data_IF_785198280234
#
_entry.id   IF_785198280234
#
_cell.length_a   1.000
_cell.length_b   1.000
_cell.length_c   1.000
_cell.angle_alpha   90.00
_cell.angle_beta   90.00
_cell.angle_gamma   90.00
#
_symmetry.space_group_name_H-M   'P 1'
#
loop_
_entity.id
_entity.type
_entity.pdbx_description
1 polymer ?
#
# COMPACT_ATOMS: atom_id res chain seq x y z
N UNK A 1 -72.40 43.14 5.13
CA UNK A 1 -73.67 41.82 3.92
C UNK A 1 -72.53 41.47 2.89
N UNK A 2 -72.26 39.96 2.37
CA UNK A 2 -72.88 38.84 2.19
C UNK A 2 -73.04 38.89 0.87
N UNK A 3 -72.42 37.84 -0.32
CA UNK A 3 -72.45 36.34 -0.19
C UNK A 3 -71.97 36.31 -1.70
N UNK A 4 -70.78 35.19 -1.49
CA UNK A 4 -70.45 34.25 -2.40
C UNK A 4 -70.98 34.37 -4.29
N UNK A 5 -70.46 33.33 -5.04
CA UNK A 5 -69.60 31.77 -4.97
C UNK A 5 -68.87 31.29 -5.90
N UNK A 6 -67.72 31.12 -6.08
CA UNK A 6 -67.48 29.59 -6.30
C UNK A 6 -67.96 29.03 -7.87
N UNK A 7 -67.02 28.41 -8.38
CA UNK A 7 -66.39 27.92 -9.75
C UNK A 7 -65.91 27.44 -10.11
N UNK A 8 -65.37 25.69 -9.95
CA UNK A 8 -63.93 24.99 -10.48
C UNK A 8 -64.58 24.44 -12.10
N UNK A 9 -63.60 23.67 -13.18
CA UNK A 9 -63.36 23.49 -14.09
C UNK A 9 -62.14 22.96 -14.27
N UNK A 10 -61.19 21.87 -14.28
CA UNK A 10 -61.19 20.79 -14.79
C UNK A 10 -60.87 20.82 -16.15
N UNK A 11 -59.75 19.78 -16.47
CA UNK A 11 -59.80 19.25 -17.99
C UNK A 11 -58.55 19.28 -18.87
N UNK A 12 -57.55 18.32 -18.60
CA UNK A 12 -57.40 17.76 -20.65
C UNK A 12 -55.91 17.44 -20.84
N UNK A 13 -55.53 16.28 -20.52
CA UNK A 13 -54.69 15.56 -21.92
C UNK A 13 -53.56 15.96 -23.24
N UNK A 14 -52.67 15.35 -22.91
CA UNK A 14 -51.84 14.81 -23.38
C UNK A 14 -52.09 14.57 -24.86
N UNK A 15 -50.38 13.42 -25.40
CA UNK A 15 -50.31 13.81 -26.63
C UNK A 15 -49.95 14.20 -28.05
N UNK A 16 -48.95 14.10 -28.66
CA UNK A 16 -47.78 12.93 -28.89
C UNK A 16 -46.22 13.62 -29.89
N UNK A 17 -45.51 13.13 -29.24
CA UNK A 17 -44.62 13.17 -30.62
C UNK A 17 -44.60 13.09 -32.19
N UNK A 18 -43.28 13.38 -32.35
CA UNK A 18 -42.35 13.17 -33.74
C UNK A 18 -40.85 13.31 -33.37
N UNK A 19 -40.74 11.72 -33.20
CA UNK A 19 -38.99 11.47 -33.35
C UNK A 19 -38.95 11.14 -34.61
N UNK A 20 -37.82 11.95 -35.82
CA UNK A 20 -37.12 11.75 -36.73
C UNK A 20 -35.48 12.06 -36.89
N UNK A 21 -34.83 11.10 -36.93
CA UNK A 21 -33.43 10.37 -37.53
C UNK A 21 -32.55 11.49 -36.78
N UNK A 22 -31.73 10.97 -36.06
CA UNK A 22 -30.46 10.36 -36.89
C UNK A 22 -28.83 11.09 -36.67
N UNK A 23 -28.32 10.57 -35.49
CA UNK A 23 -26.35 10.34 -36.23
C UNK A 23 -25.71 11.58 -35.25
N UNK A 24 -25.77 12.10 -34.13
CA UNK A 24 -24.66 12.57 -33.49
C UNK A 24 -24.21 11.89 -32.27
N UNK A 25 -22.89 11.29 -32.30
CA UNK A 25 -22.15 11.10 -30.83
C UNK A 25 -22.64 11.97 -30.05
N UNK A 26 -22.85 10.89 -28.77
CA UNK A 26 -22.84 11.56 -27.29
C UNK A 26 -21.99 12.70 -26.77
N UNK A 27 -22.27 14.17 -27.14
CA UNK A 27 -21.39 14.78 -26.81
C UNK A 27 -21.10 15.28 -25.77
N UNK A 28 -20.01 14.71 -24.70
CA UNK A 28 -20.48 14.96 -23.47
C UNK A 28 -20.72 16.33 -22.98
N UNK A 29 -21.82 16.64 -21.72
CA UNK A 29 -22.42 17.80 -21.78
C UNK A 29 -21.22 19.00 -21.49
N UNK A 30 -21.14 19.88 -22.50
CA UNK A 30 -20.22 21.24 -21.54
C UNK A 30 -21.36 22.26 -21.20
N UNK A 31 -21.26 21.93 -19.89
CA UNK A 31 -21.96 22.54 -19.10
C UNK A 31 -20.95 22.45 -17.50
N UNK A 32 -20.80 23.13 -16.90
CA UNK A 32 -20.12 23.45 -15.68
C UNK A 32 -20.03 22.33 -14.62
N UNK A 33 -19.15 21.55 -14.43
CA UNK A 33 -19.50 19.89 -13.98
C UNK A 33 -19.78 20.47 -12.51
N UNK A 34 -20.94 19.62 -12.17
CA UNK A 34 -21.19 19.96 -10.81
C UNK A 34 -19.78 19.57 -9.83
N UNK A 35 -19.71 20.32 -8.96
CA UNK A 35 -18.72 20.42 -7.78
C UNK A 35 -19.21 20.38 -6.62
N UNK A 36 -19.64 19.53 -6.08
CA UNK A 36 -20.36 19.26 -4.53
C UNK A 36 -19.00 18.67 -3.80
N UNK A 37 -18.37 19.11 -2.91
CA UNK A 37 -18.93 19.27 -1.26
C UNK A 37 -17.84 20.07 -0.85
N UNK A 38 -18.50 21.11 0.05
CA UNK A 38 -17.98 22.17 0.96
C UNK A 38 -16.42 22.43 0.75
N UNK A 39 -15.39 23.08 0.41
CA UNK A 39 -14.32 23.45 0.25
C UNK A 39 -13.65 22.70 1.63
N UNK A 40 -14.50 23.29 3.16
CA UNK A 40 -13.74 22.87 4.24
C UNK A 40 -14.03 21.51 4.37
N UNK A 41 -14.77 20.94 3.94
CA UNK A 41 -14.96 19.51 4.26
C UNK A 41 -14.61 18.10 3.28
N UNK A 42 -13.42 19.00 2.15
CA UNK A 42 -13.34 18.31 1.29
C UNK A 42 -12.19 17.03 1.41
N UNK A 43 -13.08 15.76 0.65
CA UNK A 43 -11.79 14.78 0.93
C UNK A 43 -11.57 14.39 -0.36
N UNK A 44 -11.14 13.69 -0.99
CA UNK A 44 -10.66 13.25 -2.56
C UNK A 44 -9.50 12.24 -2.49
N UNK A 45 -9.59 11.42 -3.61
CA UNK A 45 -8.50 10.23 -3.72
C UNK A 45 -8.69 10.37 -5.27
N UNK A 46 -7.11 11.03 -5.46
CA UNK A 46 -6.90 11.27 -7.15
C UNK A 46 -5.58 10.37 -7.74
N UNK A 47 -5.46 10.39 -9.29
CA UNK A 47 -4.50 9.47 -9.80
C UNK A 47 -3.05 10.41 -9.52
N UNK A 48 -2.14 9.77 -9.11
CA UNK A 48 -0.83 10.33 -8.88
C UNK A 48 0.30 9.50 -9.92
N UNK A 49 1.48 9.79 -10.61
CA UNK A 49 1.90 9.55 -11.45
C UNK A 49 2.72 10.10 -11.89
N UNK A 50 3.31 11.19 -10.74
CA UNK A 50 4.47 12.67 -11.34
C UNK A 50 5.17 12.29 -9.97
N UNK A 51 6.61 12.43 -10.22
CA UNK A 51 7.98 12.28 -9.05
C UNK A 51 7.56 13.87 -8.07
N UNK A 52 7.79 13.46 -6.73
CA UNK A 52 7.23 14.11 -5.73
C UNK A 52 7.12 15.32 -5.72
N UNK A 53 6.33 16.91 -5.68
CA UNK A 53 6.02 17.52 -5.53
C UNK A 53 7.12 18.83 -5.18
N UNK A 54 7.59 19.89 -5.99
CA UNK A 54 8.10 20.67 -4.93
C UNK A 54 7.52 21.36 -3.92
N UNK A 55 7.95 21.54 -3.03
CA UNK A 55 7.15 21.64 -1.28
C UNK A 55 6.87 20.86 -0.69
N UNK A 56 6.54 19.13 -1.41
CA UNK A 56 6.50 18.94 0.01
C UNK A 56 7.48 18.38 0.75
N UNK A 57 7.24 18.02 2.06
CA UNK A 57 8.43 17.38 2.68
C UNK A 57 7.81 15.84 2.64
N UNK A 58 9.32 14.74 2.72
CA UNK A 58 9.40 13.63 2.14
C UNK A 58 8.50 13.26 3.52
N UNK A 59 8.05 11.38 3.26
CA UNK A 59 7.64 10.65 4.25
C UNK A 59 8.25 9.51 4.06
N UNK A 60 8.55 8.56 4.94
CA UNK A 60 9.13 7.34 5.29
C UNK A 60 7.81 6.50 6.16
N UNK A 61 7.23 6.69 6.07
CA UNK A 61 5.94 5.86 7.46
C UNK A 61 5.49 5.05 6.11
N UNK A 62 4.88 3.60 6.85
CA UNK A 62 4.23 2.70 6.29
C UNK A 62 3.03 2.57 7.16
N UNK A 63 1.86 2.61 6.76
CA UNK A 63 0.30 2.45 7.42
C UNK A 63 -0.31 0.74 7.06
N UNK A 64 -0.22 0.37 7.79
CA UNK A 64 -0.54 -0.97 7.78
C UNK A 64 -1.68 -1.63 8.66
N UNK A 65 -2.41 -2.23 8.57
CA UNK A 65 -2.63 -3.97 9.15
C UNK A 65 -2.88 -5.37 8.63
N UNK A 66 -3.11 -6.21 9.49
CA UNK A 66 -3.20 -7.64 8.50
C UNK A 66 -3.66 -7.82 7.08
N UNK A 67 -4.19 -7.09 6.86
CA UNK A 67 -4.84 -6.42 5.09
C UNK A 67 -4.51 -5.78 4.82
N UNK A 68 -4.09 -4.84 5.01
CA UNK A 68 -3.62 -3.72 4.26
C UNK A 68 -2.28 -3.02 4.40
N UNK A 69 -1.84 -1.88 3.48
CA UNK A 69 -0.59 -1.45 3.33
C UNK A 69 -0.52 -0.44 2.55
N UNK A 70 -0.33 1.24 3.11
CA UNK A 70 -0.22 2.07 2.57
C UNK A 70 0.93 2.95 2.45
N UNK A 71 1.95 2.85 2.09
CA UNK A 71 3.27 3.64 1.66
C UNK A 71 2.80 5.16 1.11
N UNK A 72 2.84 6.28 2.10
CA UNK A 72 3.16 7.45 1.85
C UNK A 72 4.23 8.15 1.66
N UNK A 73 5.10 8.44 0.87
CA UNK A 73 6.05 9.13 0.37
C UNK A 73 6.21 10.43 0.58
N UNK A 74 5.14 11.77 0.46
CA UNK A 74 5.38 12.64 0.86
C UNK A 74 4.30 13.23 1.25
N UNK A 75 4.14 14.37 1.91
CA UNK A 75 2.89 15.03 2.11
C UNK A 75 3.09 16.89 2.08
N UNK A 76 2.57 17.46 1.13
CA UNK A 76 2.02 18.74 0.99
C UNK A 76 0.94 19.91 1.79
N UNK A 77 1.40 20.80 2.65
CA UNK A 77 0.49 21.26 3.28
C UNK A 77 0.12 22.81 2.18
N UNK A 78 -1.36 23.08 2.02
CA UNK A 78 -1.31 24.12 0.94
C UNK A 78 -2.42 24.67 0.88
N UNK A 79 -2.63 26.38 0.76
CA UNK A 79 -3.86 26.78 0.37
C UNK A 79 -4.76 26.82 -0.53
N UNK A 80 -3.95 26.40 -1.81
CA UNK A 80 -4.00 25.94 -3.14
C UNK A 80 -3.91 24.91 -3.52
N UNK A 81 -5.06 24.20 -4.69
CA UNK A 81 -4.42 23.21 -5.42
C UNK A 81 -4.21 23.60 -6.78
N UNK A 82 -3.26 23.12 -7.80
CA UNK A 82 -2.62 23.61 -8.82
C UNK A 82 -1.86 21.89 -9.25
N UNK A 83 -1.79 22.12 -10.81
CA UNK A 83 -1.76 20.96 -11.44
C UNK A 83 -0.33 20.23 -11.06
N UNK A 84 1.09 20.89 -10.64
CA UNK A 84 1.92 20.10 -9.45
C UNK A 84 1.27 19.49 -8.34
N UNK A 85 0.44 19.74 -7.72
CA UNK A 85 -0.32 19.32 -6.23
C UNK A 85 -0.59 18.12 -6.75
N UNK A 86 -0.97 17.58 -8.42
CA UNK A 86 -1.53 16.34 -9.04
C UNK A 86 -3.30 16.22 -8.69
N UNK A 87 -3.51 17.46 -8.53
CA UNK A 87 -5.25 17.62 -8.57
C UNK A 87 -5.40 18.70 -10.00
N UNK A 88 -6.17 18.20 -10.35
CA UNK A 88 -7.75 18.48 -10.37
C UNK A 88 -8.62 17.77 -11.28
N UNK A 89 -9.00 16.55 -11.27
CA UNK A 89 -9.78 15.95 -11.76
C UNK A 89 -10.79 15.85 -11.96
N UNK A 90 -11.85 16.32 -10.66
CA UNK A 90 -12.79 17.11 -9.56
C UNK A 90 -12.26 17.62 -8.34
N UNK A 91 -12.49 18.86 -8.16
CA UNK A 91 -12.66 19.34 -6.75
C UNK A 91 -12.42 21.11 -6.80
N UNK A 92 -12.23 21.78 -5.33
CA UNK A 92 -12.12 22.98 -5.43
C UNK A 92 -10.53 23.47 -5.36
N UNK A 93 -9.98 24.26 -6.36
CA UNK A 93 -9.04 24.90 -6.45
C UNK A 93 -8.58 25.16 -5.37
N UNK A 94 -9.23 25.98 -4.29
CA UNK A 94 -9.22 26.85 -3.08
C UNK A 94 -9.36 26.15 -2.01
N UNK A 95 -8.76 26.17 -0.86
CA UNK A 95 -8.97 25.19 0.66
C UNK A 95 -10.12 26.47 1.20
N UNK A 96 -11.28 26.15 1.88
CA UNK A 96 -12.36 27.21 2.85
C UNK A 96 -11.18 28.52 3.38
N UNK A 97 -12.05 29.52 3.97
CA UNK A 97 -11.02 30.59 4.33
C UNK A 97 -11.30 29.55 6.08
N UNK A 98 -9.94 30.05 6.60
CA UNK A 98 -9.65 29.49 7.50
C UNK A 98 -8.97 27.50 7.75
N UNK A 99 -8.86 27.50 5.96
CA UNK A 99 -8.81 25.85 5.80
C UNK A 99 -7.55 25.75 4.75
N UNK A 100 -6.97 24.84 5.18
CA UNK A 100 -5.69 24.51 4.18
C UNK A 100 -6.01 22.78 3.70
N UNK A 101 -5.42 22.48 2.92
CA UNK A 101 -4.78 21.12 2.15
C UNK A 101 -4.11 20.40 2.57
N UNK A 102 -4.22 19.07 3.76
CA UNK A 102 -3.14 18.09 3.37
C UNK A 102 -3.19 17.34 2.41
N UNK A 103 -2.30 17.16 1.79
CA UNK A 103 -2.20 16.47 0.09
C UNK A 103 -1.04 15.14 0.27
N UNK A 104 -1.54 14.47 0.79
CA UNK A 104 -1.05 13.02 0.68
C UNK A 104 -0.71 12.10 -0.11
N UNK A 105 0.78 11.95 -0.31
CA UNK A 105 1.58 11.59 -1.86
C UNK A 105 1.41 9.73 -1.44
N UNK A 106 1.10 9.07 -2.17
CA UNK A 106 1.23 7.38 -2.38
C UNK A 106 2.72 7.29 -3.58
N UNK A 107 4.02 7.51 -2.78
CA UNK A 107 4.88 7.23 -3.47
C UNK A 107 4.77 5.74 -3.93
N UNK A 108 5.25 5.18 -5.07
CA UNK A 108 5.48 3.40 -5.33
C UNK A 108 6.35 3.12 -4.10
N UNK A 109 5.24 2.14 -3.79
CA UNK A 109 5.66 0.83 -2.79
C UNK A 109 5.05 -0.11 -2.34
N UNK A 110 5.66 -0.91 -1.45
CA UNK A 110 4.93 -2.61 -1.22
C UNK A 110 3.83 -2.65 -0.51
N UNK A 111 2.57 -2.82 -1.45
CA UNK A 111 1.54 -3.34 -0.93
C UNK A 111 1.01 -4.48 -0.40
N UNK A 112 2.45 -4.99 0.05
CA UNK A 112 1.72 -6.64 0.10
C UNK A 112 1.42 -7.08 1.65
N UNK A 113 0.09 -7.30 1.45
CA UNK A 113 -0.34 -7.93 3.27
C UNK A 113 -0.86 -9.25 2.59
N UNK A 114 -0.96 -9.83 3.61
CA UNK A 114 -1.31 -11.46 3.87
C UNK A 114 -2.58 -11.50 4.39
N UNK A 115 -3.82 -12.65 4.03
CA UNK A 115 -4.07 -12.46 2.73
C UNK A 115 -5.06 -11.10 2.51
N UNK A 116 -5.36 -10.66 1.25
CA UNK A 116 -6.65 -9.81 0.70
C UNK A 116 -7.96 -10.40 1.60
N UNK A 117 -8.62 -8.99 2.61
CA UNK A 117 -10.10 -9.20 2.96
C UNK A 117 -10.69 -9.42 1.78
N UNK A 118 -11.74 -10.84 2.44
CA UNK A 118 -12.81 -10.94 0.97
C UNK A 118 -14.01 -9.97 0.93
N UNK A 119 -13.89 -8.81 1.90
CA UNK A 119 -14.06 -7.43 1.39
C UNK A 119 -13.41 -6.80 1.55
N UNK A 120 -13.33 -4.98 0.74
CA UNK A 120 -12.49 -4.33 0.63
C UNK A 120 -12.19 -3.77 1.94
N UNK A 121 -11.17 -3.54 2.92
CA UNK A 121 -11.36 -2.65 3.79
C UNK A 121 -12.06 -1.04 3.99
N UNK A 122 -12.82 -0.45 4.80
CA UNK A 122 -13.35 0.13 4.64
C UNK A 122 -12.17 1.75 5.44
N UNK A 123 -11.96 2.28 4.47
CA UNK A 123 -11.13 3.66 4.72
C UNK A 123 -11.81 4.44 5.20
N UNK A 124 -11.58 5.67 6.52
CA UNK A 124 -12.17 6.81 6.98
C UNK A 124 -11.31 7.88 6.75
N UNK A 125 -11.61 8.78 6.84
CA UNK A 125 -10.69 10.10 7.05
C UNK A 125 -11.27 11.02 8.33
N UNK A 126 -10.65 11.11 9.45
CA UNK A 126 -11.53 12.01 10.81
C UNK A 126 -10.75 13.18 10.35
N UNK A 127 -11.44 14.31 10.68
CA UNK A 127 -10.77 15.59 10.55
C UNK A 127 -11.91 16.28 11.78
N UNK A 128 -11.12 16.50 12.94
CA UNK A 128 -12.26 16.71 14.76
C UNK A 128 -12.88 15.88 14.66
N UNK A 129 -14.40 16.30 14.65
CA UNK A 129 -15.64 15.73 14.76
C UNK A 129 -16.12 15.13 13.69
N UNK A 130 -16.02 15.29 12.26
CA UNK A 130 -16.16 15.07 11.10
C UNK A 130 -15.66 13.20 10.88
N UNK A 131 -16.28 12.78 10.47
CA UNK A 131 -16.03 11.40 9.49
C UNK A 131 -16.70 11.23 8.24
N UNK A 132 -15.52 10.83 7.53
CA UNK A 132 -15.80 10.67 5.89
C UNK A 132 -15.35 9.58 5.30
N UNK A 133 -16.10 8.72 4.77
CA UNK A 133 -15.54 7.67 4.19
C UNK A 133 -14.86 8.03 2.45
N UNK A 134 -13.83 7.30 2.58
CA UNK A 134 -13.26 7.61 1.38
C UNK A 134 -13.71 7.09 -0.02
N UNK A 135 -14.10 8.02 -0.98
CA UNK A 135 -15.06 7.52 -2.16
C UNK A 135 -14.48 6.45 -2.90
N UNK A 136 -13.09 6.47 -2.51
CA UNK A 136 -12.42 5.17 -3.65
C UNK A 136 -11.12 4.33 -2.93
N UNK A 137 -11.17 3.46 -3.27
CA UNK A 137 -9.86 2.91 -2.84
C UNK A 137 -8.74 3.65 -2.82
N UNK A 138 -7.50 3.79 -2.20
CA UNK A 138 -6.35 4.23 -1.83
C UNK A 138 -5.15 3.18 -2.78
N UNK A 139 -5.39 2.98 -4.24
CA UNK A 139 -4.75 2.05 -4.97
C UNK A 139 -3.22 2.58 -4.91
N UNK A 140 -1.85 2.10 -5.57
CA UNK A 140 -1.01 2.49 -6.28
C UNK A 140 -1.17 3.10 -6.98
N UNK A 141 0.22 4.50 -6.82
CA UNK A 141 -0.23 5.61 -8.01
C UNK A 141 -1.26 6.20 -7.24
N UNK A 142 -1.91 6.99 -6.30
CA UNK A 142 -3.12 7.43 -6.09
C UNK A 142 -2.55 8.75 -4.77
N UNK A 143 -3.25 9.63 -4.58
CA UNK A 143 -3.03 10.44 -3.79
C UNK A 143 -4.54 10.90 -2.91
N UNK A 144 -3.79 11.52 -1.73
CA UNK A 144 -4.94 11.73 -0.83
C UNK A 144 -5.09 13.54 -0.42
N UNK A 145 -6.29 14.10 -1.08
CA UNK A 145 -6.63 15.16 -0.29
C UNK A 145 -7.70 15.36 0.65
N UNK A 146 -7.15 16.38 1.89
CA UNK A 146 -8.28 16.54 2.76
C UNK A 146 -8.09 17.71 3.27
N UNK A 147 -9.34 18.43 3.30
CA UNK A 147 -9.30 19.96 3.98
C UNK A 147 -9.17 20.10 5.46
N UNK A 148 -8.48 20.44 6.16
CA UNK A 148 -8.41 21.00 7.64
C UNK A 148 -8.75 21.97 8.02
N UNK A 149 -8.64 22.66 9.01
CA UNK A 149 -8.65 24.09 9.56
C UNK A 149 -7.12 24.51 9.41
N UNK A 150 -6.78 25.37 9.48
CA UNK A 150 -5.27 25.86 9.14
C UNK A 150 -4.44 25.49 10.57
N UNK A 151 -3.27 24.63 10.56
CA UNK A 151 -2.66 24.13 11.36
C UNK A 151 -3.36 22.55 11.93
N UNK A 152 -4.82 22.62 11.62
CA UNK A 152 -5.10 21.37 12.09
C UNK A 152 -4.71 19.92 11.46
N UNK A 153 -5.27 18.90 11.83
CA UNK A 153 -4.67 17.81 11.61
C UNK A 153 -6.13 16.92 10.69
N UNK A 154 -5.63 15.37 10.13
CA UNK A 154 -6.22 14.48 9.42
C UNK A 154 -6.02 13.52 10.49
N UNK A 155 -7.29 12.19 10.67
CA UNK A 155 -6.32 10.77 10.42
C UNK A 155 -6.99 10.11 9.39
N UNK A 156 -6.47 8.99 9.16
CA UNK A 156 -6.99 7.99 8.09
C UNK A 156 -6.99 7.04 9.28
N UNK A 157 -8.34 6.07 9.34
CA UNK A 157 -8.36 5.19 9.86
C UNK A 157 -8.93 4.03 9.26
N UNK A 158 -8.45 3.16 9.41
CA UNK A 158 -8.74 1.74 8.42
C UNK A 158 -9.26 0.32 9.59
N UNK A 159 -10.33 0.12 9.68
CA UNK A 159 -10.96 -0.67 10.43
C UNK A 159 -10.62 -2.46 9.30
N UNK A 160 -9.82 -3.08 10.04
CA UNK A 160 -9.33 -4.45 9.93
C UNK A 160 -9.37 -5.09 11.04
N UNK A 161 -8.55 -6.03 11.75
CA UNK A 161 -9.13 -6.87 12.43
C UNK A 161 -9.09 -6.12 14.14
N UNK A 162 -8.79 -4.54 14.50
CA UNK A 162 -9.12 -3.36 15.24
C UNK A 162 -9.00 -2.09 13.85
N UNK A 163 -9.20 -1.32 14.65
CA UNK A 163 -9.14 0.32 14.28
C UNK A 163 -7.41 1.13 14.64
N UNK A 164 -7.08 0.88 13.15
CA UNK A 164 -5.71 1.01 12.83
C UNK A 164 -5.80 2.69 12.96
N UNK A 165 -4.77 3.23 13.17
CA UNK A 165 -5.15 5.28 12.70
C UNK A 165 -3.74 5.51 12.04
N UNK A 166 -3.70 6.37 11.05
CA UNK A 166 -3.01 7.35 10.46
C UNK A 166 -2.97 8.99 10.77
N UNK A 167 -2.13 9.31 11.74
CA UNK A 167 -2.33 11.28 11.22
C UNK A 167 -1.46 11.47 10.12
N UNK A 168 -2.24 11.94 9.62
CA UNK A 168 -1.42 12.43 8.56
C UNK A 168 -0.93 13.45 8.21
N UNK A 169 -0.70 14.80 9.24
CA UNK A 169 -0.07 16.07 9.20
C UNK A 169 1.25 15.81 9.82
N UNK A 170 1.23 14.85 10.80
CA UNK A 170 2.70 13.95 11.61
C UNK A 170 3.14 13.33 10.68
N UNK A 171 2.34 12.09 9.50
CA UNK A 171 2.92 11.35 9.41
C UNK A 171 3.04 10.05 10.38
N UNK A 172 2.68 9.93 11.41
CA UNK A 172 2.89 8.70 12.17
C UNK A 172 1.59 8.22 12.46
N UNK A 173 2.05 6.55 11.93
CA UNK A 173 1.05 5.48 12.52
C UNK A 173 1.26 5.47 14.15
N UNK A 174 -0.19 5.49 14.68
CA UNK A 174 -0.36 5.95 16.42
C UNK A 174 -1.22 4.42 16.50
N UNK A 175 -0.46 3.66 17.65
CA UNK A 175 -1.77 2.75 18.16
C UNK A 175 -3.14 3.29 18.43
N UNK A 176 -3.84 2.67 18.64
CA UNK A 176 -5.20 3.08 19.33
C UNK A 176 -5.02 4.16 20.47
N UNK A 177 -6.21 4.72 20.14
CA UNK A 177 -7.05 5.74 21.25
C UNK A 177 -6.95 4.74 22.72
N UNK A 178 -6.28 5.34 23.61
CA UNK A 178 -6.42 4.61 24.57
C UNK A 178 -7.67 4.31 25.38
N UNK A 179 -7.89 2.88 25.23
CA UNK A 179 -9.19 2.47 26.41
C UNK A 179 -7.52 1.99 27.44
N UNK A 180 -7.46 2.15 28.71
CA UNK A 180 -7.04 1.81 29.80
C UNK A 180 -6.49 0.13 29.70
N UNK A 181 -5.65 -0.47 29.59
CA UNK A 181 -5.35 -1.84 30.12
C UNK A 181 -3.78 -1.96 30.30
N UNK A 182 -3.28 -1.82 31.49
CA UNK A 182 -1.73 -2.10 32.25
C UNK A 182 -1.22 -3.30 31.38
N UNK A 183 -0.52 -3.07 30.43
CA UNK A 183 0.54 -4.24 29.75
C UNK A 183 1.01 -3.98 28.52
N UNK A 184 1.40 -2.60 28.58
CA UNK A 184 2.32 -2.43 27.36
C UNK A 184 3.78 -3.44 27.21
N UNK A 185 3.66 -4.78 27.21
CA UNK A 185 4.76 -5.69 27.09
C UNK A 185 5.86 -5.25 25.76
N UNK A 186 7.15 -4.83 26.12
CA UNK A 186 8.34 -4.80 25.23
C UNK A 186 8.59 -5.97 24.47
N UNK A 187 8.76 -5.29 23.31
CA UNK A 187 8.86 -6.71 22.20
C UNK A 187 9.93 -7.63 23.01
N UNK A 188 9.07 -8.84 22.92
CA UNK A 188 10.10 -9.67 23.58
C UNK A 188 10.74 -10.55 22.76
N UNK A 189 12.42 -9.81 22.10
CA UNK A 189 12.93 -10.69 21.06
C UNK A 189 13.12 -12.10 21.51
N UNK A 190 12.72 -13.39 20.66
CA UNK A 190 12.29 -14.83 21.06
C UNK A 190 13.38 -15.39 20.80
N UNK A 191 14.66 -14.99 19.97
CA UNK A 191 15.70 -15.41 20.02
C UNK A 191 16.67 -15.07 18.65
N UNK A 192 17.74 -15.42 18.42
CA UNK A 192 18.52 -14.61 17.10
C UNK A 192 18.40 -16.16 16.47
N UNK A 193 18.51 -15.89 15.32
CA UNK A 193 18.70 -17.20 13.97
C UNK A 193 20.21 -16.77 13.51
N UNK A 194 20.40 -18.00 13.50
CA UNK A 194 22.27 -17.84 13.13
C UNK A 194 22.11 -19.49 12.12
N UNK A 195 23.00 -18.85 10.83
CA UNK A 195 22.98 -19.93 9.63
C UNK A 195 24.59 -20.29 9.31
N UNK A 196 24.77 -21.31 8.29
CA UNK A 196 26.68 -20.68 7.97
C UNK A 196 26.56 -20.86 6.91
N UNK A 197 27.39 -19.89 6.46
CA UNK A 197 27.46 -20.03 4.56
C UNK A 197 26.70 -18.65 4.28
N UNK A 198 26.91 -17.54 4.62
CA UNK A 198 25.86 -16.30 4.36
C UNK A 198 25.87 -16.45 2.38
N UNK A 199 26.99 -16.60 1.85
CA UNK A 199 27.31 -16.55 0.48
C UNK A 199 27.21 -17.50 -0.47
N UNK A 200 25.93 -17.28 -1.46
CA UNK A 200 25.61 -18.73 -2.51
C UNK A 200 26.13 -17.32 -3.30
N UNK A 201 27.08 -18.65 -4.68
CA UNK A 201 27.43 -18.16 -5.89
C UNK A 201 27.38 -19.28 -6.82
N UNK A 202 26.48 -19.24 -7.84
CA UNK A 202 26.03 -20.16 -9.32
C UNK A 202 26.43 -19.36 -10.46
N UNK A 203 26.72 -20.17 -11.45
CA UNK A 203 26.39 -20.11 -13.07
C UNK A 203 25.32 -20.53 -13.67
N UNK A 204 24.49 -19.68 -14.38
CA UNK A 204 23.61 -20.80 -14.93
C UNK A 204 23.46 -20.95 -16.23
N UNK A 205 22.65 -21.40 -17.18
CA UNK A 205 22.38 -20.68 -18.76
C UNK A 205 21.18 -20.11 -18.58
N UNK A 206 20.39 -19.21 -19.21
CA UNK A 206 19.41 -18.39 -19.82
C UNK A 206 19.59 -18.36 -21.10
N UNK A 207 17.83 -18.00 -21.52
CA UNK A 207 17.24 -17.76 -22.59
C UNK A 207 16.38 -16.47 -22.32
N UNK A 208 16.58 -15.38 -23.19
CA UNK A 208 15.57 -14.24 -23.47
C UNK A 208 15.54 -13.98 -24.74
N UNK A 209 14.83 -12.60 -24.91
CA UNK A 209 14.44 -12.31 -25.88
C UNK A 209 15.49 -11.86 -26.86
N UNK A 210 16.50 -11.21 -26.05
CA UNK A 210 17.36 -10.22 -26.95
C UNK A 210 19.11 -10.80 -26.09
N UNK A 211 19.36 -11.03 -25.25
CA UNK A 211 20.45 -12.39 -25.11
C UNK A 211 20.21 -13.22 -24.22
N UNK A 212 21.26 -14.15 -24.69
CA UNK A 212 21.13 -15.44 -24.04
C UNK A 212 22.35 -15.87 -23.47
N UNK A 213 22.70 -16.41 -22.85
CA UNK A 213 24.19 -17.04 -22.34
C UNK A 213 24.60 -17.22 -20.94
N UNK A 214 25.37 -17.69 -20.49
CA UNK A 214 25.74 -17.87 -19.19
C UNK A 214 25.70 -16.67 -18.52
N UNK A 215 25.00 -16.97 -17.05
CA UNK A 215 24.89 -15.78 -15.93
C UNK A 215 25.07 -16.17 -14.58
N UNK A 216 25.90 -14.94 -13.78
CA UNK A 216 26.49 -15.99 -13.02
C UNK A 216 25.18 -15.31 -11.37
N UNK A 217 25.55 -15.82 -10.80
CA UNK A 217 24.53 -15.01 -9.35
C UNK A 217 24.93 -15.42 -8.39
N UNK A 218 24.91 -14.15 -7.52
CA UNK A 218 25.64 -14.07 -6.40
C UNK A 218 24.80 -13.51 -5.31
N UNK A 219 24.23 -14.54 -4.01
CA UNK A 219 23.37 -14.10 -3.21
C UNK A 219 23.69 -13.70 -1.89
N UNK A 220 23.85 -12.92 -1.03
CA UNK A 220 24.06 -13.09 -0.04
C UNK A 220 23.49 -12.70 1.10
N UNK A 221 23.20 -13.53 2.11
CA UNK A 221 22.35 -13.57 3.33
C UNK A 221 22.23 -12.93 4.18
N UNK A 222 24.11 -11.70 4.33
CA UNK A 222 24.28 -11.38 5.38
C UNK A 222 24.55 -12.42 7.00
N UNK A 223 24.76 -11.24 8.08
CA UNK A 223 24.89 -12.48 9.05
C UNK A 223 23.79 -11.98 10.37
N UNK A 224 22.72 -10.73 10.12
CA UNK A 224 22.12 -10.39 11.15
C UNK A 224 20.73 -10.83 10.98
N UNK A 225 20.20 -11.49 11.48
CA UNK A 225 18.52 -11.96 11.78
C UNK A 225 17.69 -11.02 13.27
N UNK A 226 16.46 -11.18 12.64
CA UNK A 226 15.79 -10.37 13.52
C UNK A 226 14.17 -11.28 13.63
N UNK A 227 14.25 -12.04 15.02
CA UNK A 227 12.88 -13.25 15.03
C UNK A 227 12.60 -12.71 16.25
N UNK A 228 10.99 -12.42 15.96
CA UNK A 228 9.86 -11.47 16.54
C UNK A 228 8.29 -11.76 16.05
N UNK A 229 7.31 -11.49 17.63
CA UNK A 229 5.96 -11.01 17.05
C UNK A 229 5.58 -10.02 16.19
N UNK A 230 6.57 -9.24 16.38
CA UNK A 230 6.34 -7.64 15.78
C UNK A 230 7.81 -7.02 15.50
N UNK A 231 8.44 -6.63 14.04
CA UNK A 231 8.64 -5.88 13.56
C UNK A 231 8.76 -4.46 13.55
N UNK A 232 9.87 -3.53 13.52
CA UNK A 232 9.82 -2.09 12.50
C UNK A 232 9.85 -2.10 11.51
N UNK A 233 8.80 -1.77 10.74
CA UNK A 233 8.53 -1.19 9.06
C UNK A 233 8.05 -2.47 8.97
N UNK A 234 7.75 -3.51 9.83
CA UNK A 234 7.06 -5.07 9.29
C UNK A 234 5.31 -5.20 10.08
N UNK A 235 5.39 -4.51 10.89
CA UNK A 235 4.11 -4.74 12.09
C UNK A 235 4.32 -6.23 12.75
N UNK A 236 2.72 -6.69 13.53
CA UNK A 236 3.09 -7.69 14.15
C UNK A 236 2.80 -8.75 12.97
N UNK A 237 3.00 -10.06 13.41
CA UNK A 237 3.23 -11.31 13.12
C UNK A 237 1.58 -11.96 13.11
N UNK A 238 1.10 -12.93 12.10
CA UNK A 238 -0.09 -13.48 12.26
C UNK A 238 -0.46 -14.36 13.53
N UNK A 239 -1.17 -14.57 13.74
CA UNK A 239 -1.89 -15.29 15.46
C UNK A 239 -0.76 -16.79 15.40
N UNK A 240 -0.13 -17.35 16.20
CA UNK A 240 0.49 -18.57 16.29
C UNK A 240 1.69 -18.50 15.41
N UNK A 241 2.43 -16.93 14.80
CA UNK A 241 3.72 -16.89 14.13
C UNK A 241 4.42 -15.69 14.40
N UNK A 242 5.71 -15.89 14.19
CA UNK A 242 6.70 -15.05 14.34
C UNK A 242 7.10 -14.26 13.00
N UNK A 243 7.76 -13.21 12.68
CA UNK A 243 8.43 -12.58 12.05
C UNK A 243 10.25 -13.47 11.63
N UNK A 244 10.30 -13.47 11.13
CA UNK A 244 12.19 -14.26 10.79
C UNK A 244 12.29 -13.19 9.35
N UNK A 245 13.49 -12.05 9.95
CA UNK A 245 13.94 -11.48 8.96
C UNK A 245 15.10 -11.33 8.41
N UNK A 246 15.74 -11.37 7.31
CA UNK A 246 16.77 -11.50 7.23
C UNK A 246 17.52 -9.97 6.32
N UNK A 247 17.67 -9.14 7.32
CA UNK A 247 17.84 -7.37 6.94
C UNK A 247 18.67 -7.14 5.31
N UNK A 248 19.82 -7.83 5.95
CA UNK A 248 21.17 -7.98 5.20
C UNK A 248 21.23 -8.45 3.59
N UNK A 249 19.80 -9.04 3.42
CA UNK A 249 19.76 -9.91 2.35
C UNK A 249 19.84 -9.09 0.94
N UNK A 250 20.60 -10.02 0.04
CA UNK A 250 20.86 -9.14 -1.57
C UNK A 250 21.33 -9.86 -2.45
N UNK A 251 20.59 -9.69 -3.73
CA UNK A 251 21.19 -10.74 -5.49
C UNK A 251 21.62 -10.28 -5.71
N UNK A 252 22.74 -10.60 -6.66
CA UNK A 252 23.09 -9.48 -7.75
C UNK A 252 23.51 -10.71 -8.99
N UNK A 253 23.38 -10.34 -9.87
CA UNK A 253 23.97 -10.97 -11.24
C UNK A 253 25.31 -9.98 -11.84
N UNK A 254 26.29 -10.89 -12.59
CA UNK A 254 27.26 -10.45 -13.63
C UNK A 254 26.97 -9.52 -14.60
N UNK A 255 25.47 -9.55 -15.22
CA UNK A 255 24.96 -8.78 -16.09
C UNK A 255 24.04 -7.74 -15.91
N UNK A 256 24.31 -6.70 -15.38
CA UNK A 256 23.96 -5.51 -15.14
C UNK A 256 22.29 -5.36 -15.27
N UNK A 257 21.89 -5.91 -16.69
CA UNK A 257 20.78 -5.38 -17.14
C UNK A 257 19.56 -6.69 -17.12
N UNK A 258 20.21 -8.41 -15.96
CA UNK A 258 19.41 -8.55 -15.67
C UNK A 258 19.47 -8.92 -14.41
N UNK A 259 17.97 -8.73 -13.92
CA UNK A 259 17.07 -8.67 -12.67
C UNK A 259 17.48 -10.39 -12.21
N UNK A 260 17.56 -10.67 -11.25
CA UNK A 260 16.91 -12.18 -10.69
C UNK A 260 16.14 -11.56 -9.51
N UNK A 261 15.07 -12.03 -8.85
CA UNK A 261 14.28 -12.00 -8.08
C UNK A 261 14.65 -12.49 -6.43
N UNK A 262 15.09 -12.08 -6.09
CA UNK A 262 15.71 -12.02 -4.57
C UNK A 262 14.16 -13.14 -3.69
N UNK A 263 12.93 -12.48 -3.59
CA UNK A 263 12.06 -13.38 -3.26
C UNK A 263 11.64 -14.65 -3.73
N UNK A 264 11.47 -14.73 -4.84
CA UNK A 264 11.24 -16.33 -5.36
C UNK A 264 12.70 -17.00 -5.45
N UNK A 265 13.94 -16.57 -5.08
CA UNK A 265 15.07 -17.90 -5.48
C UNK A 265 15.38 -17.92 -3.90
N UNK A 266 14.23 -17.38 -2.81
CA UNK A 266 14.85 -18.10 -1.83
C UNK A 266 13.33 -19.08 -1.23
N UNK A 267 13.89 -19.58 -0.75
CA UNK A 267 12.61 -20.61 0.50
C UNK A 267 13.01 -21.05 1.65
N UNK A 268 12.18 -21.13 2.52
CA UNK A 268 12.33 -21.30 4.09
C UNK A 268 11.71 -23.12 4.25
N UNK A 269 12.36 -24.46 4.13
CA UNK A 269 11.76 -25.17 4.58
C UNK A 269 11.53 -25.60 6.24
N UNK A 270 10.15 -25.88 6.59
CA UNK A 270 10.36 -25.93 8.15
C UNK A 270 10.17 -27.36 8.48
N UNK A 271 10.76 -27.20 9.50
CA UNK A 271 10.60 -28.75 10.92
C UNK A 271 8.99 -29.25 10.70
N UNK A 272 8.90 -30.36 10.21
CA UNK A 272 7.68 -31.09 9.91
C UNK A 272 7.03 -31.07 8.54
N UNK A 273 7.93 -30.52 7.52
CA UNK A 273 7.58 -30.49 5.81
C UNK A 273 6.46 -29.30 5.49
N UNK A 274 6.75 -28.33 6.09
CA UNK A 274 5.97 -26.84 5.72
C UNK A 274 7.11 -25.87 5.13
N UNK A 275 6.31 -25.08 3.82
CA UNK A 275 7.25 -24.27 3.17
C UNK A 275 7.18 -23.14 3.74
N UNK A 276 7.80 -21.78 4.31
CA UNK A 276 7.80 -20.41 4.05
C UNK A 276 8.56 -19.76 2.62
N UNK A 277 7.58 -19.48 2.28
CA UNK A 277 7.97 -18.15 1.36
C UNK A 277 8.45 -17.01 1.56
N UNK A 278 9.44 -16.57 1.29
CA UNK A 278 9.90 -15.05 1.65
C UNK A 278 9.03 -14.48 0.65
N UNK A 279 9.06 -12.64 1.72
CA UNK A 279 8.62 -11.34 1.08
C UNK A 279 9.86 -10.54 0.67
N UNK A 280 9.83 -10.16 -0.15
CA UNK A 280 10.75 -8.86 -0.07
C UNK A 280 10.46 -7.90 0.21
N UNK A 281 11.43 -7.20 1.36
CA UNK A 281 10.77 -5.84 2.13
C UNK A 281 11.84 -4.92 1.34
N UNK A 282 11.17 -3.80 1.60
CA UNK A 282 12.37 -2.60 2.16
C UNK A 282 13.81 -2.37 2.86
N UNK A 283 13.13 -4.10 3.77
CA UNK A 283 14.36 -4.21 5.29
C UNK A 283 14.66 -5.31 5.00
N UNK A 284 14.82 -6.08 3.40
CA UNK A 284 15.77 -7.33 3.00
C UNK A 284 14.41 -8.55 3.07
N UNK A 285 14.91 -9.72 3.21
CA UNK A 285 14.00 -10.99 3.79
C UNK A 285 13.19 -11.36 4.29
N UNK A 286 11.95 -11.41 4.58
CA UNK A 286 11.03 -11.67 5.42
C UNK A 286 10.00 -12.83 5.51
N UNK A 287 10.22 -13.37 6.34
CA UNK A 287 9.41 -14.94 6.58
C UNK A 287 8.49 -14.99 7.69
N UNK A 288 7.04 -15.51 6.87
CA UNK A 288 6.51 -15.91 8.62
C UNK A 288 6.49 -17.21 8.89
N UNK A 289 6.97 -17.51 9.95
CA UNK A 289 7.13 -18.95 10.43
C UNK A 289 6.47 -19.32 12.05
N UNK A 290 6.39 -20.42 12.40
CA UNK A 290 5.59 -21.14 13.37
C UNK A 290 5.71 -20.49 14.55
N UNK A 291 5.30 -19.93 15.16
CA UNK A 291 5.77 -20.03 17.04
C UNK A 291 5.39 -21.08 17.83
N UNK A 292 6.34 -21.86 18.41
CA UNK A 292 7.47 -21.86 18.41
C UNK A 292 8.24 -22.13 17.15
N UNK A 293 9.40 -21.20 16.77
CA UNK A 293 10.35 -21.65 15.51
C UNK A 293 11.40 -22.29 16.62
N UNK A 294 12.36 -22.88 16.25
CA UNK A 294 13.43 -24.20 16.32
C UNK A 294 14.10 -24.00 15.45
N UNK A 295 13.97 -23.84 13.72
CA UNK A 295 14.89 -23.75 12.98
C UNK A 295 14.61 -24.18 11.70
N UNK A 296 15.35 -24.36 10.94
CA UNK A 296 14.68 -24.97 9.48
C UNK A 296 15.58 -24.79 8.30
N UNK A 297 15.90 -25.06 7.02
CA UNK A 297 16.65 -25.03 5.89
C UNK A 297 16.07 -24.49 4.90
N UNK A 298 16.96 -23.05 4.83
CA UNK A 298 16.73 -21.94 3.61
C UNK A 298 17.31 -22.87 2.31
N UNK A 299 16.77 -22.74 1.53
CA UNK A 299 17.34 -22.94 0.24
C UNK A 299 17.21 -21.82 -1.13
N UNK A 300 18.16 -21.65 -1.58
CA UNK A 300 18.84 -20.83 -2.48
C UNK A 300 18.52 -21.28 -3.94
N UNK A 301 17.69 -21.13 -5.08
CA UNK A 301 17.76 -21.33 -6.09
C UNK A 301 17.14 -20.18 -6.79
N UNK A 302 17.69 -19.68 -7.84
CA UNK A 302 18.02 -18.29 -8.38
C UNK A 302 16.83 -18.60 -9.19
N UNK A 303 15.87 -17.60 -9.46
CA UNK A 303 14.80 -17.46 -10.24
C UNK A 303 14.50 -15.83 -10.37
N UNK A 304 13.85 -15.55 -12.08
CA UNK A 304 14.12 -14.54 -12.22
C UNK A 304 12.66 -13.84 -12.16
N UNK A 305 12.42 -12.94 -12.43
CA UNK A 305 11.46 -12.25 -11.80
C UNK A 305 10.17 -12.60 -12.85
N UNK A 306 8.70 -12.54 -12.21
CA UNK A 306 7.84 -13.25 -12.52
C UNK A 306 7.39 -12.56 -14.39
N UNK A 307 7.85 -11.50 -14.46
CA UNK A 307 7.17 -10.44 -15.50
C UNK A 307 8.56 -10.34 -16.62
N UNK A 308 9.30 -11.25 -16.58
CA UNK A 308 10.79 -11.49 -16.91
C UNK A 308 10.21 -12.27 -18.04
N UNK A 309 10.74 -12.37 -19.06
CA UNK A 309 10.89 -13.02 -20.48
C UNK A 309 12.06 -13.90 -20.41
N UNK A 310 13.37 -13.81 -19.99
CA UNK A 310 14.23 -14.76 -19.39
C UNK A 310 13.90 -15.63 -18.85
N UNK A 311 14.15 -16.76 -19.17
CA UNK A 311 13.94 -18.55 -18.58
C UNK A 311 15.39 -18.83 -18.15
N UNK A 312 16.08 -20.33 -17.66
CA UNK A 312 17.29 -21.17 -17.59
C UNK A 312 16.28 -22.09 -18.24
N UNK A 313 17.90 -21.93 -18.95
CA UNK A 313 17.67 -23.13 -19.68
C UNK A 313 18.25 -24.41 -19.59
N UNK A 314 19.45 -23.93 -18.16
CA UNK A 314 20.02 -24.66 -17.30
C UNK A 314 20.44 -23.67 -16.12
N UNK A 315 19.48 -24.25 -14.71
CA UNK A 315 19.22 -23.12 -13.72
C UNK A 315 20.36 -23.68 -12.99
N UNK A 316 21.27 -22.78 -11.88
CA UNK A 316 22.28 -22.84 -10.95
C UNK A 316 22.10 -23.92 -10.03
N UNK A 317 22.88 -24.55 -9.68
CA UNK A 317 22.14 -25.44 -8.71
C UNK A 317 22.15 -24.75 -7.23
N UNK A 318 20.88 -25.11 -6.54
CA UNK A 318 20.63 -24.79 -5.43
C UNK A 318 21.51 -25.01 -4.00
N UNK A 319 21.42 -23.97 -3.49
CA UNK A 319 22.34 -24.28 -2.29
C UNK A 319 21.19 -24.17 -0.72
N UNK A 320 21.52 -25.08 -0.05
CA UNK A 320 20.52 -25.61 1.39
C UNK A 320 21.86 -25.07 2.48
N UNK A 321 21.24 -23.96 3.21
CA UNK A 321 21.38 -23.68 4.79
C UNK A 321 20.73 -23.71 6.02
N UNK A 322 21.30 -24.57 7.18
CA UNK A 322 20.67 -24.65 7.77
C UNK A 322 20.27 -23.31 8.98
N UNK A 323 19.37 -22.95 9.23
CA UNK A 323 18.48 -22.03 10.47
C UNK A 323 18.52 -22.55 11.83
N UNK A 324 19.40 -22.08 12.82
CA UNK A 324 19.53 -22.89 13.65
C UNK A 324 18.66 -21.33 15.04
N UNK A 325 17.94 -21.67 15.93
CA UNK A 325 17.58 -20.90 17.28
C UNK A 325 18.47 -20.74 18.07
N UNK A 326 19.12 -19.24 18.66
CA UNK A 326 19.84 -19.50 19.69
C UNK A 326 19.16 -18.52 21.06
#
# INVERSE_FOLDING_TARGET
MRVSRAGVFVGGVVAAVVLAGCGAKPVPPSGPVDLPEKPADFVGVFTWSQGVPAGARPLSTVFKGPHFSYVFGALAVRPDLDATSGGLEAGPSRAASGHEFLVLYRLQGDDTYAPPPQTPLAVDVVVGASRKRLPRSLERGTGLIVSVPVGGDATIEVTDDKPYKYNVRSGQGGDTPTTTTPGGGTPKSTGQVHWQGSLYSGTGTYQGVRTSGPLGVTLDLGTRSELANSLPGVGDAPAKQLWLRLPDATISTDDADLKVDLARSVSLALPGGGKASPRQSSTGLLFAVPEPFTGGTLTVAPEFPATSTAKWTQKPESKQTVLNVS
#
